data_IF_449993445609
#
_entry.id   IF_449993445609
#
_cell.length_a   1.000
_cell.length_b   1.000
_cell.length_c   1.000
_cell.angle_alpha   90.00
_cell.angle_beta   90.00
_cell.angle_gamma   90.00
#
_symmetry.space_group_name_H-M   'P 1'
#
loop_
_entity.id
_entity.type
_entity.pdbx_description
1 polymer ?
#
# COMPACT_ATOMS: atom_id res chain seq x y z
N UNK A 1 29.25 -0.28 2.92
CA UNK A 1 29.31 1.21 2.87
C UNK A 1 27.72 1.58 3.47
N UNK A 2 27.72 2.17 4.81
CA UNK A 2 26.28 2.21 5.37
C UNK A 2 25.99 3.73 5.26
N UNK A 3 24.89 3.82 4.75
CA UNK A 3 24.74 5.25 4.17
C UNK A 3 23.58 5.53 5.63
N UNK A 4 24.00 6.70 5.86
CA UNK A 4 24.22 7.47 7.50
C UNK A 4 22.68 7.88 7.50
N UNK A 5 22.18 7.65 8.37
CA UNK A 5 20.81 7.94 8.74
C UNK A 5 20.38 9.37 9.14
N UNK A 6 20.55 10.48 8.53
CA UNK A 6 20.71 11.74 8.59
C UNK A 6 19.46 12.40 7.24
N UNK A 7 18.55 12.43 7.96
CA UNK A 7 17.38 13.14 6.85
C UNK A 7 16.55 12.50 6.05
N UNK A 8 16.08 11.12 6.88
CA UNK A 8 14.54 10.08 6.26
C UNK A 8 13.36 11.24 6.76
N UNK A 9 12.93 12.19 5.90
CA UNK A 9 11.42 12.42 6.14
C UNK A 9 10.66 11.40 6.36
N UNK A 10 10.14 11.23 6.81
CA UNK A 10 9.25 10.02 7.92
C UNK A 10 7.69 10.73 6.94
N UNK A 11 7.55 9.44 6.43
CA UNK A 11 5.79 9.81 5.75
C UNK A 11 6.22 10.08 4.21
N UNK A 12 6.88 9.17 3.59
CA UNK A 12 6.72 9.25 1.72
C UNK A 12 5.17 8.78 1.89
N UNK A 13 4.84 9.51 0.47
CA UNK A 13 3.24 8.88 -0.02
C UNK A 13 4.01 7.80 -0.93
N UNK A 14 3.22 6.73 -0.96
CA UNK A 14 3.66 5.38 -1.89
C UNK A 14 2.82 5.70 -2.98
N UNK A 15 3.21 6.43 -3.91
CA UNK A 15 2.24 6.71 -5.10
C UNK A 15 1.47 5.85 -5.85
N UNK A 16 1.99 4.52 -5.61
CA UNK A 16 1.25 3.48 -6.07
C UNK A 16 -0.17 2.85 -5.57
N UNK A 17 -0.36 3.26 -4.12
CA UNK A 17 -1.31 2.62 -3.72
C UNK A 17 -2.26 3.90 -2.73
N UNK A 18 -1.42 5.05 -2.95
CA UNK A 18 -2.08 6.29 -2.65
C UNK A 18 -3.56 6.79 -2.94
N UNK A 19 -4.42 6.80 -1.83
CA UNK A 19 -5.89 7.41 -2.96
C UNK A 19 -5.49 8.92 -3.28
N UNK A 20 -6.34 9.26 -4.48
CA UNK A 20 -6.43 10.35 -5.28
C UNK A 20 -6.06 11.94 -4.07
N UNK A 21 -7.38 11.65 -3.22
CA UNK A 21 -7.42 12.66 -1.83
C UNK A 21 -5.95 13.29 -1.24
N UNK A 22 -5.23 11.95 -1.43
CA UNK A 22 -3.82 12.04 -0.63
C UNK A 22 -2.55 12.48 -1.64
N UNK A 23 -2.81 12.23 -3.17
CA UNK A 23 -1.69 12.56 -4.37
C UNK A 23 -2.10 14.01 -4.31
N UNK A 24 -3.19 14.74 -3.86
CA UNK A 24 -3.72 15.80 -4.31
C UNK A 24 -2.91 16.58 -3.14
N UNK A 25 -2.44 16.10 -2.32
CA UNK A 25 -1.65 16.76 -0.68
C UNK A 25 -0.18 17.19 -1.29
N UNK A 26 0.15 16.19 -2.17
CA UNK A 26 1.75 16.38 -2.59
C UNK A 26 2.11 17.99 -3.17
N UNK A 27 3.34 18.41 -2.36
CA UNK A 27 3.32 20.03 -3.24
C UNK A 27 4.12 19.51 -4.60
N UNK A 28 3.25 20.70 -5.34
CA UNK A 28 3.86 20.26 -6.97
C UNK A 28 3.43 19.58 -7.91
N UNK A 29 2.86 18.56 -7.39
CA UNK A 29 2.27 18.19 -8.27
C UNK A 29 0.69 18.83 -8.88
N UNK A 30 0.17 18.62 -10.32
CA UNK A 30 -0.96 19.30 -10.16
C UNK A 30 -1.94 18.09 -10.41
N UNK A 31 -3.44 18.63 -10.53
CA UNK A 31 -4.56 18.01 -10.78
C UNK A 31 -4.79 16.82 -11.84
N UNK A 32 -3.82 17.48 -13.07
CA UNK A 32 -4.05 16.63 -14.26
C UNK A 32 -2.62 15.00 -14.03
N UNK A 33 -1.75 15.80 -13.27
CA UNK A 33 -0.55 14.88 -13.40
C UNK A 33 -0.93 13.59 -12.17
N UNK A 34 -1.42 13.99 -10.98
CA UNK A 34 -2.42 13.10 -10.18
C UNK A 34 -3.53 11.90 -10.61
N UNK A 35 -4.59 12.56 -12.13
CA UNK A 35 -5.44 11.75 -13.08
C UNK A 35 -4.47 10.67 -13.56
N UNK A 36 -3.37 11.58 -14.23
CA UNK A 36 -2.47 10.25 -15.05
C UNK A 36 -1.88 9.30 -14.20
N UNK A 37 -1.02 9.95 -13.06
CA UNK A 37 -0.56 8.61 -12.01
C UNK A 37 -1.82 7.45 -11.88
N UNK A 38 -2.72 7.91 -11.49
CA UNK A 38 -4.05 6.73 -11.17
C UNK A 38 -3.93 5.86 -12.59
N UNK A 39 -4.40 6.74 -13.88
CA UNK A 39 -4.55 6.23 -15.03
C UNK A 39 -3.51 5.20 -14.94
N UNK A 40 -2.39 5.32 -14.95
CA UNK A 40 -1.05 4.49 -15.25
C UNK A 40 -0.51 3.57 -14.69
N UNK A 41 -0.90 3.66 -12.81
CA UNK A 41 -0.30 2.68 -12.53
C UNK A 41 -0.83 1.51 -12.72
N UNK A 42 -0.20 0.47 -12.13
CA UNK A 42 -0.43 -0.90 -12.30
C UNK A 42 -1.66 -1.17 -11.18
N UNK A 43 -2.69 -1.68 -11.92
CA UNK A 43 -3.99 -2.20 -11.27
C UNK A 43 -3.49 -3.06 -9.74
N UNK A 44 -2.75 -4.01 -9.98
CA UNK A 44 -1.79 -4.76 -8.97
C UNK A 44 -0.71 -4.28 -8.94
N UNK A 45 -0.35 -3.66 -7.93
CA UNK A 45 1.34 -3.41 -7.85
C UNK A 45 2.01 -4.50 -7.00
N UNK A 46 3.05 -4.78 -7.87
CA UNK A 46 3.78 -5.81 -7.50
C UNK A 46 5.29 -4.85 -6.66
N UNK A 47 5.33 -5.24 -5.78
CA UNK A 47 6.44 -4.40 -4.88
C UNK A 47 8.05 -4.82 -5.10
N UNK A 48 8.17 -5.67 -5.68
CA UNK A 48 9.31 -6.90 -5.46
C UNK A 48 9.76 -6.53 -6.98
N UNK A 49 9.59 -7.06 -8.23
CA UNK A 49 9.52 -7.13 -9.57
C UNK A 49 9.05 -6.01 -10.41
N UNK A 50 7.85 -5.30 -9.90
CA UNK A 50 7.27 -4.70 -10.72
C UNK A 50 7.69 -3.31 -11.48
N UNK A 51 7.57 -2.60 -12.60
CA UNK A 51 8.50 -1.87 -13.15
C UNK A 51 7.75 -0.85 -12.55
N UNK A 52 6.94 -0.16 -11.72
CA UNK A 52 6.28 1.22 -10.92
C UNK A 52 7.36 0.91 -9.53
N UNK A 53 7.99 -0.34 -8.93
CA UNK A 53 8.38 -0.48 -7.68
C UNK A 53 9.27 0.88 -7.09
N UNK A 54 10.04 1.83 -8.44
CA UNK A 54 10.38 2.78 -7.95
C UNK A 54 9.66 4.18 -7.94
N UNK A 55 9.16 5.16 -7.38
CA UNK A 55 9.13 6.50 -7.75
C UNK A 55 9.28 7.41 -8.91
N UNK A 56 11.03 6.89 -9.15
CA UNK A 56 10.36 7.63 -10.82
C UNK A 56 10.24 7.11 -11.86
N UNK A 57 9.24 6.07 -11.94
CA UNK A 57 8.32 6.16 -13.05
C UNK A 57 7.82 7.39 -13.65
N UNK A 58 7.65 7.86 -12.90
CA UNK A 58 6.41 9.43 -12.94
C UNK A 58 7.74 10.16 -13.86
N UNK A 59 9.10 10.24 -14.01
CA UNK A 59 9.82 10.45 -14.90
C UNK A 59 10.06 9.82 -16.35
N UNK A 60 9.87 8.28 -16.02
CA UNK A 60 10.26 7.98 -17.24
C UNK A 60 9.44 7.45 -18.58
N UNK A 61 8.17 8.07 -17.49
CA UNK A 61 6.88 7.67 -18.19
C UNK A 61 6.51 9.07 -18.83
N UNK A 62 7.07 10.22 -18.36
CA UNK A 62 6.84 11.53 -18.76
C UNK A 62 6.06 12.13 -18.35
N UNK A 63 5.79 11.79 -17.11
CA UNK A 63 4.59 12.65 -16.40
C UNK A 63 5.05 13.82 -15.89
N UNK A 64 6.46 13.46 -15.37
CA UNK A 64 7.30 15.44 -14.71
C UNK A 64 8.43 15.12 -15.33
N UNK A 65 8.69 16.35 -15.61
CA UNK A 65 10.02 16.88 -15.80
C UNK A 65 11.08 16.08 -14.78
N UNK A 66 12.74 16.20 -15.04
CA UNK A 66 13.42 16.30 -14.01
C UNK A 66 13.75 17.20 -13.01
N UNK A 67 13.08 18.38 -13.42
CA UNK A 67 13.16 19.43 -12.35
C UNK A 67 12.54 19.06 -11.14
N UNK A 68 11.12 18.74 -11.91
CA UNK A 68 9.77 18.90 -10.88
C UNK A 68 10.14 17.25 -9.85
N UNK A 69 10.59 16.01 -10.88
CA UNK A 69 11.46 14.98 -10.14
C UNK A 69 12.00 15.31 -8.76
N UNK A 70 13.02 15.93 -9.20
CA UNK A 70 13.85 16.28 -8.02
C UNK A 70 13.10 16.74 -6.78
N UNK A 71 12.23 17.90 -6.96
CA UNK A 71 11.69 18.42 -5.90
C UNK A 71 10.55 17.22 -5.26
N UNK A 72 9.82 16.45 -5.64
CA UNK A 72 9.49 15.44 -5.02
C UNK A 72 9.85 14.25 -4.54
N UNK A 73 11.13 14.00 -4.89
CA UNK A 73 11.80 12.94 -4.26
C UNK A 73 11.28 12.75 -3.27
N UNK A 74 11.67 14.20 -2.03
CA UNK A 74 11.67 14.04 -0.19
C UNK A 74 10.18 13.57 0.13
N UNK A 75 8.82 13.56 -1.08
CA UNK A 75 7.87 13.29 -0.48
C UNK A 75 6.98 12.25 -1.13
N UNK A 76 7.93 11.37 -2.07
CA UNK A 76 7.37 10.31 -2.63
C UNK A 76 7.94 9.31 -2.70
N UNK A 77 7.50 7.76 -2.54
CA UNK A 77 7.98 6.47 -3.08
C UNK A 77 7.08 5.64 -3.63
N UNK A 78 8.04 4.80 -4.00
CA UNK A 78 6.79 3.33 -5.22
C UNK A 78 6.57 2.28 -3.88
N UNK A 79 7.37 2.20 -2.47
CA UNK A 79 7.62 1.04 -2.02
C UNK A 79 7.05 1.34 -0.12
N UNK A 80 7.30 0.43 0.69
CA UNK A 80 7.42 0.77 1.83
C UNK A 80 7.70 -0.32 2.79
N UNK A 81 7.87 -0.50 4.03
CA UNK A 81 8.10 -1.40 5.08
C UNK A 81 7.35 -1.64 5.93
N UNK A 82 5.86 -0.98 5.89
CA UNK A 82 4.81 -0.84 6.94
C UNK A 82 3.54 -1.37 6.16
N UNK A 83 2.85 -2.38 6.27
CA UNK A 83 1.80 -3.29 5.99
C UNK A 83 0.31 -2.95 6.66
N UNK A 84 -0.90 -3.65 5.93
CA UNK A 84 -1.63 -3.29 7.20
C UNK A 84 -2.38 -4.16 6.32
N UNK A 85 -3.56 -4.88 7.02
CA UNK A 85 -4.71 -5.55 6.53
C UNK A 85 -5.34 -6.34 7.33
N UNK A 86 -6.41 -7.25 6.89
CA UNK A 86 -7.07 -8.12 7.33
C UNK A 86 -6.95 -9.25 7.72
N UNK A 87 -7.26 -10.17 8.71
CA UNK A 87 -6.68 -11.67 8.93
C UNK A 87 -8.09 -11.95 9.21
N UNK A 88 -9.37 -13.02 8.55
CA UNK A 88 -10.39 -13.43 8.71
C UNK A 88 -9.71 -15.04 9.10
N UNK A 89 -10.43 -15.47 10.33
CA UNK A 89 -10.60 -16.95 10.11
C UNK A 89 -11.85 -17.24 10.65
N UNK A 90 -12.44 -18.33 9.75
CA UNK A 90 -13.96 -18.84 9.89
C UNK A 90 -13.76 -20.33 9.68
N UNK A 91 -14.92 -20.94 10.12
CA UNK A 91 -15.61 -22.24 9.25
C UNK A 91 -16.50 -22.32 8.21
N UNK A 92 -15.74 -23.30 7.27
CA UNK A 92 -16.39 -23.51 6.02
C UNK A 92 -18.31 -23.72 5.62
N UNK A 93 -18.60 -24.56 6.96
CA UNK A 93 -19.87 -24.86 7.40
C UNK A 93 -20.37 -24.05 7.68
N UNK A 94 -19.98 -22.77 8.30
CA UNK A 94 -20.76 -21.55 8.80
C UNK A 94 -20.19 -21.65 10.34
N UNK A 95 -20.67 -20.71 11.22
CA UNK A 95 -20.59 -20.33 12.31
C UNK A 95 -19.41 -19.06 12.99
N UNK A 96 -18.77 -19.81 13.85
CA UNK A 96 -17.52 -18.49 14.49
C UNK A 96 -16.96 -17.70 13.21
N UNK A 97 -16.28 -16.91 13.20
CA UNK A 97 -15.59 -16.25 12.68
C UNK A 97 -14.79 -15.45 13.86
N UNK A 98 -13.23 -15.03 13.27
CA UNK A 98 -12.81 -14.17 14.47
C UNK A 98 -12.28 -13.21 12.90
N UNK A 99 -11.96 -11.64 13.33
CA UNK A 99 -11.03 -10.41 12.59
C UNK A 99 -10.54 -9.95 13.33
N UNK A 100 -9.43 -9.72 12.53
CA UNK A 100 -8.26 -9.08 13.30
C UNK A 100 -7.59 -8.02 12.26
N UNK A 101 -7.74 -6.64 12.57
CA UNK A 101 -6.73 -5.69 11.61
C UNK A 101 -5.29 -5.74 12.42
N UNK A 102 -4.61 -5.86 11.64
CA UNK A 102 -3.00 -5.56 11.71
C UNK A 102 -2.35 -4.70 10.92
N UNK A 103 -1.34 -4.00 11.59
CA UNK A 103 -0.13 -3.55 10.95
C UNK A 103 0.48 -4.35 11.42
N UNK A 104 1.92 -4.32 10.17
CA UNK A 104 3.20 -4.99 10.01
C UNK A 104 3.99 -4.26 9.55
N UNK A 105 5.25 -3.83 10.53
CA UNK A 105 6.48 -2.61 10.56
C UNK A 105 7.96 -3.91 10.50
N UNK A 106 8.61 -3.82 8.66
CA UNK A 106 9.63 -4.73 8.59
C UNK A 106 10.78 -3.52 8.26
N UNK A 107 10.47 -2.69 9.13
CA UNK A 107 12.12 -1.63 8.97
C UNK A 107 13.43 -1.87 9.45
N UNK A 108 12.94 -2.79 10.70
CA UNK A 108 14.38 -3.23 11.09
C UNK A 108 14.85 -4.11 11.00
N UNK A 109 14.31 -5.41 9.72
CA UNK A 109 14.61 -6.64 9.43
C UNK A 109 13.59 -7.39 9.61
N UNK A 110 13.48 -7.54 10.83
CA UNK A 110 12.54 -8.57 11.40
C UNK A 110 11.20 -7.93 11.42
N UNK A 111 10.02 -8.51 11.06
CA UNK A 111 8.83 -7.92 11.09
C UNK A 111 8.32 -7.81 12.67
N UNK A 112 7.35 -7.15 13.21
CA UNK A 112 6.89 -6.70 13.75
C UNK A 112 5.11 -6.02 13.56
N UNK A 113 4.77 -6.76 14.89
CA UNK A 113 3.26 -6.75 14.59
C UNK A 113 2.74 -4.92 15.53
N UNK A 114 2.70 -3.97 14.75
CA UNK A 114 2.66 -2.56 15.46
C UNK A 114 1.61 -2.22 16.21
N UNK A 115 0.26 -3.02 15.38
CA UNK A 115 -1.04 -2.70 15.60
C UNK A 115 -1.81 -3.80 15.67
N UNK A 116 -2.74 -4.11 16.18
CA UNK A 116 -3.50 -4.94 16.12
C UNK A 116 -4.98 -4.87 17.03
N UNK A 117 -5.90 -4.72 16.34
CA UNK A 117 -7.47 -4.64 16.88
C UNK A 117 -8.31 -5.66 16.40
N UNK A 118 -8.90 -6.31 17.58
CA UNK A 118 -9.93 -7.43 17.23
C UNK A 118 -11.00 -6.32 16.48
N UNK A 119 -11.88 -7.41 15.91
CA UNK A 119 -13.19 -6.94 14.45
C UNK A 119 -13.97 -7.91 15.06
N UNK A 120 -13.75 -8.57 15.49
CA UNK A 120 -14.42 -10.23 15.26
C UNK A 120 -16.19 -9.57 15.61
N UNK A 121 -16.47 -8.95 16.18
CA UNK A 121 -18.28 -8.58 15.94
C UNK A 121 -18.16 -7.32 15.10
N UNK A 122 -17.82 -6.99 14.41
CA UNK A 122 -17.66 -6.97 12.84
C UNK A 122 -18.01 -8.07 12.07
N UNK A 123 -19.17 -7.99 10.98
CA UNK A 123 -19.18 -9.16 9.85
C UNK A 123 -17.92 -9.37 9.22
N UNK A 124 -17.49 -10.94 8.66
CA UNK A 124 -16.74 -10.84 8.13
C UNK A 124 -15.71 -10.13 6.97
N UNK A 125 -16.99 -9.09 6.39
CA UNK A 125 -16.96 -8.39 5.18
C UNK A 125 -16.85 -8.44 4.09
N UNK A 126 -16.51 -10.20 3.80
CA UNK A 126 -16.20 -10.39 2.38
C UNK A 126 -17.26 -12.00 2.65
N UNK A 127 -18.04 -12.30 1.58
CA UNK A 127 -18.34 -14.08 1.32
C UNK A 127 -17.42 -14.35 1.65
N UNK A 128 -18.21 -15.94 2.32
CA UNK A 128 -17.04 -17.04 2.88
C UNK A 128 -16.06 -17.57 1.69
N UNK A 129 -16.93 -17.67 0.03
CA UNK A 129 -16.05 -18.05 -1.06
C UNK A 129 -14.72 -17.59 -1.68
N UNK A 130 -15.05 -15.80 -1.47
CA UNK A 130 -13.99 -14.92 -1.33
C UNK A 130 -13.03 -14.77 -0.52
N UNK A 131 -13.25 -15.52 0.30
CA UNK A 131 -12.08 -16.00 1.82
C UNK A 131 -11.38 -17.38 1.38
N UNK A 132 -11.69 -18.03 0.74
CA UNK A 132 -11.58 -19.37 -0.08
C UNK A 132 -12.18 -20.68 0.41
N UNK A 133 -13.82 -20.34 1.41
CA UNK A 133 -14.43 -21.58 1.86
C UNK A 133 -14.77 -22.71 0.82
N UNK A 134 -14.58 -23.75 1.09
CA UNK A 134 -14.81 -24.78 0.20
C UNK A 134 -16.08 -25.04 0.91
N UNK A 135 -17.26 -25.11 -0.14
CA UNK A 135 -18.33 -25.15 0.37
C UNK A 135 -18.72 -26.27 0.05
N UNK A 136 -19.15 -27.51 0.03
CA UNK A 136 -19.80 -28.91 -0.18
C UNK A 136 -20.87 -28.58 -1.13
N UNK A 137 -20.62 -29.52 -2.02
CA UNK A 137 -21.69 -29.18 -2.93
C UNK A 137 -22.80 -30.37 -2.52
N UNK A 138 -24.03 -30.27 -1.75
CA UNK A 138 -25.50 -30.75 -1.45
C UNK A 138 -26.00 -31.03 -2.88
#
# INVERSE_FOLDING_TARGET
AATTATGRVGGRVNINTAPRAVLRTIPGIDASTVEQIILRREAIYDPIAGPQRHALWLLTDSLVDLATMRKLEPYVTGGGNVFSGEVVGFYDDGGAAARLFVVIDRTDGTPRIVRREDRTTLDPGLAPVALGAQLDEF
#
